data_IF_774544448879
#
_entry.id   IF_774544448879
#
_cell.length_a   1.000
_cell.length_b   1.000
_cell.length_c   1.000
_cell.angle_alpha   90.00
_cell.angle_beta   90.00
_cell.angle_gamma   90.00
#
_symmetry.space_group_name_H-M   'P 1'
#
loop_
_entity.id
_entity.type
_entity.pdbx_description
1 polymer ?
#
# COMPACT_ATOMS: atom_id res chain seq x y z
N UNK A 1 -7.97 4.11 -4.92
CA UNK A 1 -7.40 4.93 -6.32
C UNK A 1 -6.11 3.78 -6.55
N UNK A 2 -6.50 3.10 -7.01
CA UNK A 2 -5.26 1.56 -7.07
C UNK A 2 -5.32 1.03 -7.84
N UNK A 3 -6.64 0.22 -8.31
CA UNK A 3 -7.19 -1.09 -8.95
C UNK A 3 -7.32 -0.40 -10.77
N UNK A 4 -7.25 1.04 -10.45
CA UNK A 4 -7.76 1.23 -12.37
C UNK A 4 -5.92 1.03 -13.17
N UNK A 5 -5.21 1.73 -11.73
CA UNK A 5 -3.69 1.69 -12.30
C UNK A 5 -2.85 0.32 -12.55
N UNK A 6 -3.23 -0.24 -11.44
CA UNK A 6 -2.99 -1.81 -11.57
C UNK A 6 -3.92 -2.43 -12.62
N UNK A 7 -4.69 -1.88 -13.06
CA UNK A 7 -5.39 -2.59 -14.47
C UNK A 7 -4.67 -2.09 -15.89
N UNK A 8 -4.48 -1.01 -15.69
CA UNK A 8 -3.56 -0.14 -16.78
C UNK A 8 -2.11 -0.77 -17.01
N UNK A 9 -1.47 -1.16 -15.67
CA UNK A 9 -0.33 -1.52 -15.79
C UNK A 9 -0.25 -3.27 -16.14
N UNK A 10 -1.40 -4.03 -15.79
CA UNK A 10 -1.71 -5.29 -16.51
C UNK A 10 -1.60 -4.98 -17.87
N UNK A 11 -2.50 -4.15 -18.28
CA UNK A 11 -2.67 -4.31 -20.05
C UNK A 11 -2.07 -3.54 -20.80
N UNK A 12 -1.01 -3.27 -20.22
CA UNK A 12 -0.30 -1.93 -20.95
C UNK A 12 0.49 -2.85 -21.78
N UNK A 13 0.49 -4.43 -21.87
CA UNK A 13 1.47 -5.12 -22.89
C UNK A 13 0.28 -5.39 -24.33
N UNK A 14 -1.55 -5.55 -24.07
CA UNK A 14 -1.74 -5.75 -25.07
C UNK A 14 -2.56 -4.45 -25.68
N UNK A 15 -2.17 -3.25 -24.86
CA UNK A 15 -3.01 -1.91 -25.37
C UNK A 15 -1.89 -0.81 -24.98
N UNK A 16 -2.56 0.18 -25.87
CA UNK A 16 -1.02 1.66 -25.48
C UNK A 16 -1.85 2.03 -24.05
N UNK A 17 -1.05 2.84 -23.58
CA UNK A 17 -0.89 3.58 -22.38
C UNK A 17 -2.28 4.48 -22.14
N UNK A 18 -2.01 4.92 -23.38
CA UNK A 18 -2.83 6.33 -23.92
C UNK A 18 -3.84 5.54 -23.76
N UNK A 19 -4.21 4.63 -24.50
CA UNK A 19 -5.66 4.43 -25.06
C UNK A 19 -6.40 3.78 -23.76
N UNK A 20 -5.90 3.17 -22.32
CA UNK A 20 -6.41 2.69 -21.35
C UNK A 20 -6.35 4.03 -20.64
N UNK A 21 -5.67 4.87 -20.36
CA UNK A 21 -6.05 5.79 -19.64
C UNK A 21 -6.98 7.14 -19.93
N UNK A 22 -7.23 7.10 -21.87
CA UNK A 22 -8.28 7.94 -21.94
C UNK A 22 -9.94 6.94 -22.05
N UNK A 23 -9.69 5.74 -21.86
CA UNK A 23 -10.80 4.97 -21.58
C UNK A 23 -11.69 4.70 -20.26
N UNK A 24 -10.31 4.65 -19.31
CA UNK A 24 -10.73 5.20 -17.96
C UNK A 24 -10.73 6.26 -17.46
N UNK A 25 -10.59 7.43 -18.17
CA UNK A 25 -11.22 8.72 -17.68
C UNK A 25 -9.94 9.05 -16.75
N UNK A 26 -8.71 8.66 -16.91
CA UNK A 26 -7.71 9.07 -15.47
C UNK A 26 -6.63 9.58 -16.81
N UNK A 27 -5.43 10.53 -15.86
CA UNK A 27 -4.71 11.56 -16.42
C UNK A 27 -3.54 10.43 -16.36
N UNK A 28 -2.73 10.36 -17.48
CA UNK A 28 -1.64 9.79 -18.01
C UNK A 28 -0.37 10.07 -16.85
N UNK A 29 -0.36 11.31 -16.41
CA UNK A 29 1.13 11.89 -15.37
C UNK A 29 0.24 10.79 -14.23
N UNK A 30 -0.48 10.84 -13.66
CA UNK A 30 -0.99 10.01 -12.39
C UNK A 30 -0.78 9.03 -12.44
N UNK A 31 -1.21 8.06 -13.32
CA UNK A 31 -0.52 6.57 -13.77
C UNK A 31 0.89 6.32 -13.65
N UNK A 32 1.85 7.38 -14.32
CA UNK A 32 3.19 7.59 -13.98
C UNK A 32 3.59 8.00 -12.52
N UNK A 33 2.91 8.87 -12.11
CA UNK A 33 3.50 9.04 -10.28
C UNK A 33 2.70 8.33 -9.64
N UNK A 34 1.77 7.28 -9.87
CA UNK A 34 1.46 5.68 -9.50
C UNK A 34 2.34 4.93 -9.59
N UNK A 35 3.29 4.93 -10.47
CA UNK A 35 4.46 3.47 -11.13
C UNK A 35 5.48 3.86 -10.25
N UNK A 36 5.92 5.34 -10.46
CA UNK A 36 7.19 5.61 -10.00
C UNK A 36 7.06 5.53 -8.35
N UNK A 37 6.11 6.32 -7.34
CA UNK A 37 5.68 6.01 -6.24
C UNK A 37 5.51 4.26 -6.01
N UNK A 38 5.68 3.13 -6.49
CA UNK A 38 5.22 1.92 -5.96
C UNK A 38 6.46 1.38 -5.26
N UNK A 39 7.78 1.74 -5.47
CA UNK A 39 8.76 1.13 -4.98
C UNK A 39 8.35 1.50 -3.06
N UNK A 40 8.41 2.84 -3.15
CA UNK A 40 7.98 3.50 -1.79
C UNK A 40 6.65 2.71 -0.98
N UNK A 41 5.74 2.85 -1.90
CA UNK A 41 4.69 1.86 -1.30
C UNK A 41 5.28 0.71 -0.69
N UNK A 42 5.41 -0.35 -1.30
CA UNK A 42 6.19 -1.47 -1.02
C UNK A 42 7.28 -1.58 0.36
N UNK A 43 8.01 -0.54 0.35
CA UNK A 43 8.51 -0.23 1.55
C UNK A 43 7.54 0.06 2.50
N UNK A 44 6.74 0.69 2.48
CA UNK A 44 5.85 1.39 3.62
C UNK A 44 5.26 0.30 4.19
N UNK A 45 4.41 -0.46 2.93
CA UNK A 45 3.87 -1.83 3.87
C UNK A 45 4.71 -2.63 4.12
N UNK A 46 5.82 -2.91 3.90
CA UNK A 46 6.70 -4.25 4.46
C UNK A 46 6.66 -3.22 6.02
N UNK A 47 7.43 -2.10 6.23
CA UNK A 47 7.29 -1.63 7.18
C UNK A 47 6.35 -1.26 8.73
N UNK A 48 4.90 -1.36 7.88
CA UNK A 48 3.59 -1.50 8.29
C UNK A 48 3.29 -3.05 8.68
N UNK A 49 3.48 -4.19 8.11
CA UNK A 49 3.39 -5.68 8.28
C UNK A 49 4.26 -6.37 9.13
N UNK A 50 5.47 -5.47 9.55
CA UNK A 50 6.81 -5.95 10.57
C UNK A 50 6.62 -5.14 11.55
N UNK A 51 5.98 -3.90 11.95
CA UNK A 51 5.19 -2.99 13.09
C UNK A 51 4.03 -4.13 13.52
N UNK A 52 2.95 -4.37 12.45
CA UNK A 52 2.17 -5.49 12.64
C UNK A 52 2.21 -6.82 13.21
N UNK A 53 3.52 -7.03 12.65
CA UNK A 53 3.52 -8.59 13.49
C UNK A 53 4.52 -8.35 14.66
N UNK A 54 4.83 -7.15 14.88
CA UNK A 54 5.42 -7.02 16.42
C UNK A 54 4.93 -7.36 17.41
N UNK A 55 3.48 -5.92 17.18
CA UNK A 55 2.04 -5.58 18.08
C UNK A 55 1.54 -6.95 18.01
N UNK A 56 1.61 -8.24 17.66
CA UNK A 56 0.87 -9.56 17.11
C UNK A 56 1.32 -10.11 18.34
N UNK A 57 2.86 -10.56 18.17
CA UNK A 57 3.60 -11.22 19.05
C UNK A 57 3.15 -10.93 20.32
N UNK A 58 3.66 -9.01 20.61
CA UNK A 58 3.75 -8.70 22.34
C UNK A 58 2.36 -8.98 22.81
N UNK A 59 1.11 -8.78 21.65
CA UNK A 59 -0.28 -9.07 22.49
C UNK A 59 -0.41 -10.57 22.88
N UNK A 60 0.07 -11.23 22.01
CA UNK A 60 0.03 -12.91 22.21
C UNK A 60 0.95 -13.02 23.54
N UNK A 61 2.17 -12.74 23.58
CA UNK A 61 3.14 -12.91 25.31
C UNK A 61 2.67 -12.23 25.93
N UNK A 62 1.39 -11.43 25.99
CA UNK A 62 0.91 -10.79 26.95
C UNK A 62 -0.03 -11.10 27.71
N UNK A 63 -0.81 -12.21 27.04
CA UNK A 63 -2.07 -13.52 27.29
C UNK A 63 -3.37 -12.21 27.14
N UNK A 64 -3.03 -11.64 26.16
CA UNK A 64 -4.18 -10.35 25.74
C UNK A 64 -4.66 -9.58 27.17
N UNK A 65 -3.53 -9.42 27.86
CA UNK A 65 -3.90 -9.15 29.39
C UNK A 65 -3.81 -7.10 29.28
N UNK A 66 -3.07 -6.83 28.00
CA UNK A 66 -2.43 -5.66 27.82
C UNK A 66 -3.03 -5.00 26.67
N UNK A 67 -4.02 -4.10 26.92
CA UNK A 67 -4.96 -3.40 26.14
C UNK A 67 -4.42 -1.93 25.93
N UNK A 68 -5.10 -1.62 24.72
CA UNK A 68 -4.76 -0.40 24.27
C UNK A 68 -4.04 1.21 24.87
N UNK A 69 -4.41 0.98 26.00
CA UNK A 69 -4.11 2.22 26.18
C UNK A 69 -2.96 2.98 27.02
N UNK A 70 -1.60 2.03 26.86
CA UNK A 70 -0.34 1.94 28.02
C UNK A 70 0.61 2.24 26.93
N UNK A 71 0.77 1.94 25.25
CA UNK A 71 2.05 2.19 24.64
C UNK A 71 2.29 3.54 24.55
N UNK A 72 1.47 4.73 24.57
CA UNK A 72 1.52 6.20 24.87
C UNK A 72 2.24 6.64 25.92
N UNK A 73 2.54 5.82 27.09
CA UNK A 73 3.60 6.38 28.30
C UNK A 73 4.42 6.11 28.28
N UNK A 74 5.41 6.20 27.23
CA UNK A 74 6.99 6.13 27.26
C UNK A 74 7.87 6.49 26.12
N UNK A 75 6.67 7.51 25.49
CA UNK A 75 7.87 8.68 24.62
C UNK A 75 7.96 9.57 25.48
#
# INVERSE_FOLDING_TARGET
>A
MTMLYRLIHAEKANYPIVLLCRVLQVARSSYYAWREGEAARQARRAADDALAHEITVLHIASRRTYGVPRIHAGL
#
